data_IF_259722980829
#
_entry.id   IF_259722980829
#
_cell.length_a   1.000
_cell.length_b   1.000
_cell.length_c   1.000
_cell.angle_alpha   90.00
_cell.angle_beta   90.00
_cell.angle_gamma   90.00
#
_symmetry.space_group_name_H-M   'P 1'
#
loop_
_entity.id
_entity.type
_entity.pdbx_description
1 polymer ?
#
# COMPACT_ATOMS: atom_id res chain seq x y z
N UNK A 1 -8.85 11.88 -25.93
CA UNK A 1 -10.16 11.92 -25.02
C UNK A 1 -10.12 10.74 -24.00
N UNK A 2 -9.39 10.18 -23.45
CA UNK A 2 -9.93 9.08 -22.79
C UNK A 2 -11.60 8.65 -22.70
N UNK A 3 -12.24 7.94 -22.56
CA UNK A 3 -13.48 7.63 -22.41
C UNK A 3 -13.35 7.08 -20.75
N UNK A 4 -14.44 7.61 -19.99
CA UNK A 4 -14.13 6.94 -18.84
C UNK A 4 -15.53 5.84 -18.65
N UNK A 5 -14.26 4.62 -18.34
CA UNK A 5 -15.57 3.48 -17.44
C UNK A 5 -16.72 3.97 -17.06
N UNK A 6 -17.96 3.85 -17.42
CA UNK A 6 -19.07 3.80 -17.19
C UNK A 6 -19.88 4.50 -15.80
N UNK A 7 -19.15 3.82 -15.17
CA UNK A 7 -19.12 4.14 -13.21
C UNK A 7 -18.16 4.85 -12.15
N UNK A 8 -18.01 5.33 -12.83
CA UNK A 8 -16.48 5.93 -11.76
C UNK A 8 -17.41 7.76 -11.65
N UNK A 9 -17.21 7.78 -10.03
CA UNK A 9 -17.76 9.41 -9.42
C UNK A 9 -16.93 10.50 -10.14
N UNK A 10 -17.40 11.56 -10.72
CA UNK A 10 -16.23 12.53 -10.90
C UNK A 10 -15.39 13.16 -9.86
N UNK A 11 -15.95 12.90 -8.06
CA UNK A 11 -14.38 12.69 -6.79
C UNK A 11 -13.74 11.67 -7.40
N UNK A 12 -13.65 10.35 -7.58
CA UNK A 12 -12.89 9.73 -7.75
C UNK A 12 -11.86 9.58 -9.46
N UNK A 13 -12.78 9.86 -10.20
CA UNK A 13 -12.10 10.07 -11.52
C UNK A 13 -10.96 11.44 -11.21
N UNK A 14 -11.00 12.41 -10.30
CA UNK A 14 -10.49 13.84 -10.01
C UNK A 14 -9.23 13.15 -9.38
N UNK A 15 -9.41 12.37 -8.53
CA UNK A 15 -8.24 11.75 -7.43
C UNK A 15 -7.45 11.21 -8.37
N UNK A 16 -8.10 10.31 -9.28
CA UNK A 16 -7.25 9.60 -9.93
C UNK A 16 -6.31 9.80 -10.66
N UNK A 17 -6.95 11.11 -11.69
CA UNK A 17 -5.90 12.32 -12.37
C UNK A 17 -4.92 13.08 -11.29
N UNK A 18 -5.14 13.32 -10.54
CA UNK A 18 -4.53 13.72 -9.24
C UNK A 18 -3.10 13.02 -9.10
N UNK A 19 -2.90 11.48 -8.82
CA UNK A 19 -2.35 10.74 -8.81
C UNK A 19 -1.42 10.43 -9.70
N UNK A 20 -2.09 10.21 -11.00
CA UNK A 20 -1.25 9.88 -12.63
C UNK A 20 -0.46 11.51 -12.67
N UNK A 21 -1.01 12.41 -12.70
CA UNK A 21 -0.32 13.43 -12.75
C UNK A 21 1.21 13.54 -12.03
N UNK A 22 1.12 12.97 -9.92
CA UNK A 22 2.40 12.91 -9.68
C UNK A 22 2.81 11.90 -9.88
N UNK A 23 2.65 10.32 -11.10
CA UNK A 23 3.37 9.42 -11.27
C UNK A 23 3.20 8.49 -10.48
N UNK A 24 2.28 8.33 -9.15
CA UNK A 24 2.23 7.42 -8.39
C UNK A 24 2.00 6.10 -8.98
N UNK A 25 2.91 4.90 -8.32
CA UNK A 25 2.68 3.41 -8.96
C UNK A 25 1.29 3.43 -8.62
N UNK A 26 0.91 2.15 -9.71
CA UNK A 26 -0.50 2.17 -9.65
C UNK A 26 -1.09 0.88 -8.61
N UNK A 27 -0.45 0.50 -7.67
CA UNK A 27 -0.71 -0.36 -6.18
C UNK A 27 -0.76 0.83 -5.51
N UNK A 28 -0.10 2.10 -5.53
CA UNK A 28 -0.34 2.91 -4.56
C UNK A 28 -1.55 3.71 -4.56
N UNK A 29 -2.02 3.68 -6.23
CA UNK A 29 -3.18 4.26 -6.66
C UNK A 29 -4.54 3.28 -5.71
N UNK A 30 -4.60 2.38 -6.50
CA UNK A 30 -5.17 1.02 -6.26
C UNK A 30 -5.28 1.11 -4.07
N UNK A 31 -4.27 1.10 -3.70
CA UNK A 31 -4.53 1.21 -2.21
C UNK A 31 -5.17 2.88 -1.37
N UNK A 32 -4.73 3.76 -2.27
CA UNK A 32 -5.74 5.05 -2.22
C UNK A 32 -6.85 5.01 -2.47
N UNK A 33 -7.10 4.61 -3.57
CA UNK A 33 -8.84 4.68 -3.34
C UNK A 33 -9.94 3.76 -2.83
N UNK A 34 -8.70 2.53 -2.50
CA UNK A 34 -9.37 1.48 -1.61
C UNK A 34 -9.84 2.04 -0.16
N UNK A 35 -8.97 3.34 0.32
CA UNK A 35 -9.09 3.56 1.52
C UNK A 35 -9.76 4.66 1.69
N UNK A 36 -10.22 5.85 0.63
CA UNK A 36 -10.85 6.53 0.49
C UNK A 36 -12.83 5.70 0.79
N UNK A 37 -12.75 4.60 -0.18
CA UNK A 37 -13.81 3.48 -0.23
C UNK A 37 -14.62 3.45 0.97
N UNK A 38 -13.43 2.69 1.26
CA UNK A 38 -13.48 2.31 2.99
C UNK A 38 -14.21 3.65 4.11
N UNK A 39 -13.71 4.74 4.09
CA UNK A 39 -14.12 6.33 4.93
C UNK A 39 -15.15 6.76 4.38
N UNK A 40 -15.58 6.07 2.80
CA UNK A 40 -17.30 6.21 2.47
C UNK A 40 -17.91 5.84 2.50
N UNK A 41 -17.76 4.27 3.41
CA UNK A 41 -18.39 3.23 3.42
C UNK A 41 -18.68 3.60 5.16
N UNK A 42 -17.65 4.29 6.00
CA UNK A 42 -17.61 4.39 7.44
C UNK A 42 -19.05 6.01 7.37
N UNK A 43 -18.57 6.48 7.01
CA UNK A 43 -19.38 7.91 6.66
C UNK A 43 -20.63 7.54 6.34
N UNK A 44 -21.23 6.91 5.47
CA UNK A 44 -22.58 5.94 4.98
C UNK A 44 -22.99 7.75 3.76
N UNK A 45 -21.78 8.72 3.72
CA UNK A 45 -22.10 9.87 2.58
C UNK A 45 -21.13 10.45 1.83
N UNK A 46 -21.08 10.79 0.81
CA UNK A 46 -19.82 11.47 0.05
C UNK A 46 -18.48 11.59 1.06
N UNK A 47 -17.30 11.75 0.44
CA UNK A 47 -16.40 11.53 1.23
C UNK A 47 -15.79 13.68 1.46
N UNK A 48 -16.38 14.34 0.56
CA UNK A 48 -16.02 15.72 0.73
C UNK A 48 -16.85 16.43 1.38
N UNK A 49 -18.16 15.77 2.29
CA UNK A 49 -18.65 16.39 3.24
C UNK A 49 -17.97 16.07 4.48
N UNK A 50 -17.06 15.36 4.27
CA UNK A 50 -16.32 15.08 5.96
C UNK A 50 -15.54 16.43 6.86
N UNK A 51 -16.07 16.13 8.21
CA UNK A 51 -15.94 17.28 8.90
C UNK A 51 -14.43 16.49 9.44
N UNK A 52 -13.41 17.64 10.05
CA UNK A 52 -12.83 16.96 11.47
C UNK A 52 -13.27 16.18 12.39
N UNK A 53 -13.95 16.22 12.88
CA UNK A 53 -14.62 15.27 14.14
C UNK A 53 -14.84 13.76 13.16
N UNK A 54 -15.61 13.82 11.84
CA UNK A 54 -15.92 12.55 11.17
C UNK A 54 -14.25 11.76 10.57
N UNK A 55 -13.42 12.41 10.70
CA UNK A 55 -11.49 11.92 10.45
C UNK A 55 -11.23 11.18 12.23
N UNK A 56 -11.32 11.89 12.91
CA UNK A 56 -11.14 12.05 14.20
C UNK A 56 -12.19 10.81 14.58
N UNK A 57 -13.03 10.22 14.54
CA UNK A 57 -13.74 9.07 14.77
C UNK A 57 -13.47 7.94 13.74
N UNK A 58 -13.49 8.43 12.57
CA UNK A 58 -12.85 7.48 11.53
C UNK A 58 -11.53 6.57 12.11
N UNK A 59 -10.64 7.34 12.49
CA UNK A 59 -9.44 6.73 13.35
C UNK A 59 -9.93 6.09 14.29
N UNK A 60 -10.63 6.54 15.37
CA UNK A 60 -10.65 6.12 16.66
C UNK A 60 -11.95 4.46 15.96
N UNK A 61 -12.60 4.58 15.01
CA UNK A 61 -12.82 3.41 14.67
C UNK A 61 -12.27 2.20 13.87
N UNK A 62 -10.97 2.57 13.74
CA UNK A 62 -9.74 1.82 13.17
C UNK A 62 -8.94 1.06 14.43
N UNK A 63 -9.01 1.97 15.21
CA UNK A 63 -8.50 1.57 16.65
C UNK A 63 -9.65 0.56 17.17
N UNK A 64 -10.34 0.81 17.53
CA UNK A 64 -11.63 0.14 18.03
C UNK A 64 -11.92 -1.61 17.43
N UNK A 65 -11.46 -1.14 15.81
CA UNK A 65 -11.92 -2.36 15.19
C UNK A 65 -10.27 -3.36 14.99
N UNK A 66 -9.72 -3.04 16.02
CA UNK A 66 -8.08 -3.95 16.11
C UNK A 66 -7.23 -3.65 14.83
N UNK A 67 -6.95 -2.62 13.84
CA UNK A 67 -6.47 -1.93 13.05
C UNK A 67 -5.12 -2.41 13.39
N UNK A 68 -4.22 -2.63 12.07
CA UNK A 68 -2.83 -2.88 12.75
C UNK A 68 -2.34 -0.88 12.95
N UNK A 69 -1.57 -0.83 13.49
CA UNK A 69 -0.66 0.64 13.47
C UNK A 69 0.15 1.12 12.17
N UNK A 70 0.54 -0.17 11.44
CA UNK A 70 0.98 -0.12 9.78
C UNK A 70 -0.38 0.25 8.89
N UNK A 71 -1.34 -0.65 8.89
CA UNK A 71 -2.64 -0.27 8.15
C UNK A 71 -3.28 0.73 8.31
N UNK A 72 -3.25 1.17 9.83
CA UNK A 72 -3.81 2.42 10.22
C UNK A 72 -3.12 4.14 9.44
N UNK A 73 -1.65 4.02 9.41
CA UNK A 73 -0.84 4.77 9.16
C UNK A 73 -1.19 4.75 7.10
N UNK A 74 -1.32 3.89 6.70
CA UNK A 74 -1.70 3.59 5.58
C UNK A 74 -2.90 4.11 5.05
N UNK A 75 -3.97 4.17 6.11
CA UNK A 75 -5.17 4.98 5.54
C UNK A 75 -5.46 6.41 5.92
N UNK A 76 -4.59 6.94 7.27
CA UNK A 76 -4.21 8.54 7.27
C UNK A 76 -3.47 9.07 6.25
N UNK A 77 -2.33 8.16 5.70
CA UNK A 77 -1.63 8.83 4.35
C UNK A 77 -2.46 8.83 3.06
N UNK A 78 -3.71 8.13 3.24
CA UNK A 78 -4.51 8.16 1.45
C UNK A 78 -5.31 9.29 1.87
N UNK A 79 -6.17 9.31 3.41
CA UNK A 79 -6.69 9.97 3.32
C UNK A 79 -6.07 11.43 3.24
N UNK A 80 -4.76 11.52 3.87
CA UNK A 80 -3.91 13.31 3.65
C UNK A 80 -3.52 13.37 1.98
N UNK A 81 -3.74 12.67 1.42
CA UNK A 81 -3.14 12.80 -0.34
C UNK A 81 -4.96 13.07 -0.57
N UNK A 82 -6.33 12.63 0.03
CA UNK A 82 -7.25 13.22 -0.34
C UNK A 82 -7.83 13.98 -0.48
N UNK A 83 -7.47 14.31 1.00
CA UNK A 83 -7.61 15.65 1.84
C UNK A 83 -7.45 16.85 1.89
N UNK A 84 -5.76 16.80 1.15
CA UNK A 84 -4.36 18.02 0.79
C UNK A 84 -4.18 17.89 -0.71
N UNK A 85 -4.60 17.23 -1.45
CA UNK A 85 -4.52 17.10 -2.66
C UNK A 85 -5.46 17.25 -3.76
N UNK A 86 -6.71 16.36 -3.49
CA UNK A 86 -7.49 16.37 -4.85
C UNK A 86 -8.75 16.83 -3.92
N UNK A 87 -8.82 17.61 -2.71
CA UNK A 87 -10.07 18.46 -2.14
C UNK A 87 -9.65 19.65 -1.87
N UNK A 88 -7.96 19.86 -1.79
CA UNK A 88 -7.42 21.29 -1.16
C UNK A 88 -7.99 21.73 -0.17
N UNK A 89 -7.98 21.11 1.14
CA UNK A 89 -8.52 21.02 2.40
C UNK A 89 -7.79 20.31 3.48
N UNK A 90 -6.74 21.17 3.38
CA UNK A 90 -5.37 20.33 4.55
C UNK A 90 -5.79 20.09 5.75
N UNK A 91 -6.46 21.43 6.20
CA UNK A 91 -7.37 22.05 7.22
C UNK A 91 -8.31 20.87 8.22
N UNK A 92 -8.47 19.82 7.36
CA UNK A 92 -9.65 18.61 7.88
C UNK A 92 -8.98 17.42 8.79
N UNK A 93 -7.25 17.34 8.29
CA UNK A 93 -6.51 16.36 8.32
C UNK A 93 -6.00 17.21 9.86
N UNK A 94 -6.14 18.06 10.68
CA UNK A 94 -5.30 18.47 11.94
C UNK A 94 -5.82 17.20 13.21
N UNK A 95 -6.58 16.83 13.10
CA UNK A 95 -6.88 16.10 14.67
C UNK A 95 -6.48 14.44 13.82
N UNK A 96 -6.17 13.87 12.75
CA UNK A 96 -5.62 12.76 12.83
C UNK A 96 -4.20 12.90 12.97
N UNK A 97 -3.82 11.69 13.85
CA UNK A 97 -2.47 11.19 14.49
C UNK A 97 -1.67 10.06 13.73
N UNK A 98 -1.08 10.00 12.75
CA UNK A 98 0.04 8.67 12.64
C UNK A 98 0.07 8.12 14.12
N UNK A 99 0.18 6.78 14.10
CA UNK A 99 0.49 5.46 15.38
C UNK A 99 2.41 5.18 14.85
N UNK A 100 2.65 5.48 16.45
CA UNK A 100 4.41 4.94 16.24
C UNK A 100 4.40 3.56 16.21
N UNK A 101 5.18 3.20 14.92
CA UNK A 101 4.96 1.37 14.04
C UNK A 101 6.20 1.46 15.19
N UNK A 102 6.78 0.42 15.85
CA UNK A 102 7.70 -0.40 16.68
C UNK A 102 9.17 -0.84 15.53
N UNK A 103 10.24 -0.40 15.25
CA UNK A 103 10.73 -0.87 14.31
C UNK A 103 11.43 -1.79 15.11
N UNK A 104 11.05 -3.29 14.75
CA UNK A 104 11.93 -4.51 15.24
C UNK A 104 12.84 -4.60 13.87
N UNK A 105 14.06 -5.38 14.14
CA UNK A 105 15.04 -5.73 13.66
C UNK A 105 14.62 -7.11 12.64
N UNK A 106 14.66 -7.33 11.36
CA UNK A 106 14.51 -8.42 11.11
C UNK A 106 15.13 -9.75 11.03
N UNK A 107 14.85 -10.72 12.04
CA UNK A 107 15.84 -12.03 12.11
C UNK A 107 16.18 -12.11 11.29
N UNK A 108 17.49 -12.13 11.20
CA UNK A 108 18.29 -12.63 9.60
C UNK A 108 18.54 -14.43 9.99
N UNK A 109 18.51 -15.25 9.02
CA UNK A 109 18.52 -16.83 8.73
C UNK A 109 20.25 -16.85 8.69
N UNK A 110 20.55 -17.62 9.94
CA UNK A 110 22.07 -18.00 9.46
C UNK A 110 22.11 -18.67 8.36
N UNK A 111 23.66 -19.10 8.07
CA UNK A 111 23.90 -20.07 6.58
C UNK A 111 23.03 -21.17 6.65
N UNK A 112 23.20 -21.91 8.01
CA UNK A 112 22.76 -23.31 8.16
C UNK A 112 20.74 -23.39 8.08
N UNK A 113 20.29 -22.25 8.63
CA UNK A 113 19.08 -22.34 8.18
C UNK A 113 18.75 -22.18 6.75
N UNK A 114 19.17 -20.85 6.45
CA UNK A 114 19.03 -20.42 4.69
C UNK A 114 19.35 -21.87 3.72
N UNK A 115 20.41 -22.91 4.20
CA UNK A 115 20.62 -24.15 3.51
C UNK A 115 19.41 -25.33 3.83
N UNK A 116 18.59 -25.39 5.09
CA UNK A 116 17.87 -26.23 5.19
C UNK A 116 16.41 -25.59 4.47
N UNK A 117 16.32 -24.45 4.33
CA UNK A 117 14.75 -23.36 3.96
C UNK A 117 15.10 -23.78 2.68
N UNK A 118 15.96 -23.97 1.68
CA UNK A 118 16.49 -23.76 0.32
C UNK A 118 16.12 -25.62 -0.21
N UNK A 119 16.77 -26.27 0.62
CA UNK A 119 16.36 -27.66 0.53
C UNK A 119 14.95 -28.07 0.74
N UNK A 120 14.56 -27.81 1.46
CA UNK A 120 13.10 -28.22 1.56
C UNK A 120 11.77 -27.55 0.69
N UNK A 121 12.40 -26.54 -0.17
CA UNK A 121 11.63 -26.59 -1.37
C UNK A 121 11.56 -27.48 -2.18
N UNK A 122 10.37 -28.24 -2.30
CA UNK A 122 9.78 -29.12 -3.00
C UNK A 122 10.28 -29.21 -4.43
N UNK A 123 10.97 -28.60 -5.22
CA UNK A 123 10.84 -28.87 -6.47
C UNK A 123 12.69 -28.25 -7.04
N UNK A 124 13.56 -28.47 -8.00
CA UNK A 124 14.40 -27.61 -8.77
C UNK A 124 14.26 -25.95 -9.00
N UNK A 125 12.90 -25.80 -9.90
CA UNK A 125 12.37 -24.31 -9.99
C UNK A 125 12.36 -23.53 -8.86
N UNK A 126 12.05 -24.19 -7.28
CA UNK A 126 11.82 -23.00 -6.38
C UNK A 126 13.30 -23.02 -5.63
N UNK A 127 14.12 -24.12 -5.62
CA UNK A 127 14.90 -24.19 -5.15
C UNK A 127 16.42 -23.31 -5.67
N UNK A 128 16.58 -23.17 -7.17
CA UNK A 128 16.71 -22.29 -7.98
C UNK A 128 16.63 -20.54 -7.84
N UNK A 129 14.99 -20.61 -7.38
CA UNK A 129 14.99 -19.42 -6.99
C UNK A 129 15.64 -18.56 -5.98
N UNK A 130 15.29 -19.57 -4.96
CA UNK A 130 15.40 -19.20 -3.69
C UNK A 130 17.00 -18.96 -3.57
N UNK A 131 17.77 -19.59 -4.26
CA UNK A 131 19.36 -19.79 -3.95
C UNK A 131 19.95 -18.71 -5.09
N UNK A 132 19.12 -18.51 -6.42
CA UNK A 132 19.48 -17.03 -6.72
C UNK A 132 19.03 -15.57 -6.02
N UNK A 133 18.00 -16.20 -5.32
CA UNK A 133 17.46 -14.70 -4.21
C UNK A 133 18.30 -14.25 -3.78
N UNK A 134 18.48 -15.40 -2.55
CA UNK A 134 20.01 -15.40 -1.45
C UNK A 134 21.53 -15.03 -2.15
N UNK A 135 21.96 -15.54 -2.69
CA UNK A 135 22.89 -15.24 -3.45
C UNK A 135 23.38 -14.48 -4.15
N UNK A 136 22.40 -13.43 -4.83
CA UNK A 136 22.39 -12.58 -5.77
C UNK A 136 21.60 -11.73 -4.96
N UNK A 137 21.45 -11.13 -4.13
CA UNK A 137 20.44 -10.34 -3.15
C UNK A 137 19.27 -9.90 -3.82
N UNK A 138 18.60 -10.66 -5.06
CA UNK A 138 17.16 -10.24 -5.78
C UNK A 138 16.25 -10.22 -5.37
N UNK A 139 15.38 -9.21 -5.24
CA UNK A 139 14.23 -9.12 -4.80
C UNK A 139 12.98 -10.22 -5.78
N UNK A 140 12.46 -10.49 -4.79
CA UNK A 140 11.31 -11.41 -5.47
C UNK A 140 9.99 -11.54 -6.93
N UNK A 141 10.90 -9.87 -7.13
CA UNK A 141 9.72 -9.53 -8.45
C UNK A 141 11.02 -9.41 -9.48
N UNK A 142 12.43 -9.29 -8.97
CA UNK A 142 13.29 -9.28 -9.97
C UNK A 142 13.89 -10.77 -10.46
N UNK A 143 13.74 -11.91 -9.57
CA UNK A 143 14.06 -13.12 -9.47
C UNK A 143 12.68 -14.38 -10.73
N UNK A 144 11.95 -13.53 -10.54
CA UNK A 144 10.77 -13.74 -10.90
C UNK A 144 10.35 -12.92 -12.22
N UNK A 145 11.34 -12.23 -12.84
CA UNK A 145 11.41 -11.35 -14.39
C UNK A 145 12.74 -11.73 -14.76
N UNK A 146 13.42 -12.43 -13.97
CA UNK A 146 14.60 -12.78 -14.67
C UNK A 146 14.59 -13.67 -15.92
N UNK A 147 15.52 -13.70 -17.48
CA UNK A 147 15.53 -14.44 -18.24
C UNK A 147 16.82 -15.30 -18.24
N UNK A 148 16.52 -16.12 -19.40
CA UNK A 148 18.20 -16.71 -19.75
C UNK A 148 18.59 -15.95 -19.77
N UNK A 149 18.77 -15.23 -20.48
CA UNK A 149 19.64 -14.45 -21.10
C UNK A 149 20.13 -13.50 -20.53
N UNK A 150 19.74 -13.63 -19.17
CA UNK A 150 20.22 -12.55 -17.69
C UNK A 150 21.34 -12.68 -17.31
N UNK A 151 21.77 -14.60 -17.68
CA UNK A 151 22.92 -14.92 -16.71
C UNK A 151 23.50 -15.59 -17.47
N UNK A 152 25.13 -14.89 -17.55
CA UNK A 152 26.44 -15.18 -18.09
C UNK A 152 26.87 -16.54 -17.25
N UNK A 153 27.38 -17.47 -18.41
CA UNK A 153 28.05 -18.47 -18.39
C UNK A 153 28.98 -18.63 -18.90
#
# INVERSE_FOLDING_TARGET
MTSLPANVSPLRQRMIDDMRMRQLAPKTQDIYLHIVREFTRFLGRSPDTATVEDLRRYQLYLVDHGTSAVSLNHAITGLKFFFTVTLDRPELMVRMRPVRVPRVLPVVLSPDEVRRLIEAAGNLKHQTALSVAYGAGLRASEVVALKVADVDS
#
